data_IF_645025393297
#
_entry.id   IF_645025393297
#
_cell.length_a   1.000
_cell.length_b   1.000
_cell.length_c   1.000
_cell.angle_alpha   90.00
_cell.angle_beta   90.00
_cell.angle_gamma   90.00
#
_symmetry.space_group_name_H-M   'P 1'
#
loop_
_entity.id
_entity.type
_entity.pdbx_description
1 polymer ?
#
# COMPACT_ATOMS: atom_id res chain seq x y z
N UNK A 1 15.99 7.81 -7.40
CA UNK A 1 14.61 8.11 -8.15
C UNK A 1 13.40 7.72 -7.27
N UNK A 2 12.74 8.75 -7.22
CA UNK A 2 11.38 8.43 -6.08
C UNK A 2 10.05 8.04 -6.96
N UNK A 3 9.96 6.58 -6.91
CA UNK A 3 8.46 6.06 -7.44
C UNK A 3 7.40 6.39 -6.06
N UNK A 4 6.53 6.75 -7.14
CA UNK A 4 5.15 6.77 -5.92
C UNK A 4 4.28 6.00 -6.54
N UNK A 5 3.60 5.31 -5.70
CA UNK A 5 2.42 3.91 -6.16
C UNK A 5 1.45 5.22 -5.52
N UNK A 6 0.29 5.25 -6.49
CA UNK A 6 -0.79 6.07 -6.71
C UNK A 6 -1.84 4.95 -6.43
N UNK A 7 -2.39 4.43 -5.49
CA UNK A 7 -3.89 3.93 -5.53
C UNK A 7 -4.83 4.87 -5.95
N UNK A 8 -5.38 3.62 -7.14
CA UNK A 8 -7.07 4.26 -7.99
C UNK A 8 -7.84 3.54 -6.55
N UNK A 9 -9.74 4.12 -7.07
CA UNK A 9 -10.51 3.57 -5.92
C UNK A 9 -11.27 2.64 -6.77
N UNK A 10 -10.26 2.18 -7.69
CA UNK A 10 -10.55 0.89 -8.19
C UNK A 10 -10.01 -0.32 -8.26
N UNK A 11 -8.94 -0.25 -7.00
CA UNK A 11 -8.13 -1.14 -7.06
C UNK A 11 -6.57 -1.26 -8.06
N UNK A 12 -6.78 -0.46 -8.96
CA UNK A 12 -5.34 -0.24 -9.75
C UNK A 12 -4.32 0.14 -8.88
N UNK A 13 -3.01 0.20 -9.11
CA UNK A 13 -2.32 1.13 -9.15
C UNK A 13 -1.40 1.83 -10.26
N UNK A 14 -0.64 3.05 -9.89
CA UNK A 14 -0.12 3.63 -10.89
C UNK A 14 1.35 3.46 -10.43
N UNK A 15 2.07 3.61 -11.07
CA UNK A 15 3.62 3.81 -10.70
C UNK A 15 4.22 5.19 -11.79
N UNK A 16 4.57 6.10 -10.62
CA UNK A 16 4.77 7.53 -11.13
C UNK A 16 6.25 8.05 -11.00
N UNK A 17 6.76 8.35 -11.94
CA UNK A 17 8.16 8.94 -11.59
C UNK A 17 8.05 10.80 -11.43
N UNK A 18 7.81 10.90 -10.23
CA UNK A 18 8.41 12.31 -9.87
C UNK A 18 9.16 12.88 -10.77
N UNK A 19 10.21 12.52 -10.95
CA UNK A 19 11.54 13.25 -11.79
C UNK A 19 11.16 13.50 -13.29
N UNK A 20 10.34 12.80 -14.23
CA UNK A 20 10.20 13.03 -15.65
C UNK A 20 8.60 13.05 -15.64
N UNK A 21 8.36 13.64 -14.02
CA UNK A 21 6.24 13.95 -14.45
C UNK A 21 5.85 12.90 -15.23
N UNK A 22 5.79 11.91 -14.81
CA UNK A 22 5.14 10.88 -15.82
C UNK A 22 4.55 9.58 -15.22
N UNK A 23 3.52 8.92 -15.55
CA UNK A 23 3.03 7.58 -15.06
C UNK A 23 4.00 6.24 -15.88
N UNK A 24 4.87 5.28 -15.36
CA UNK A 24 5.42 4.64 -16.01
C UNK A 24 4.36 3.20 -16.13
N UNK A 25 3.31 3.06 -15.02
CA UNK A 25 2.51 2.00 -15.41
C UNK A 25 1.45 1.87 -14.77
N UNK A 26 0.80 1.51 -14.93
CA UNK A 26 -0.82 1.02 -14.77
C UNK A 26 -1.19 -0.39 -14.30
N UNK A 27 -1.58 -0.98 -13.21
CA UNK A 27 -1.89 -2.51 -12.92
C UNK A 27 -2.33 -2.48 -11.62
N UNK A 28 -2.96 -3.87 -11.74
CA UNK A 28 -3.99 -3.88 -10.96
C UNK A 28 -3.27 -4.26 -9.60
N UNK A 29 -3.68 -4.08 -8.01
CA UNK A 29 -3.26 -4.38 -6.99
C UNK A 29 -2.85 -5.91 -6.81
N UNK A 30 -3.60 -6.72 -7.11
CA UNK A 30 -4.42 -8.01 -6.95
C UNK A 30 -2.96 -8.87 -7.91
N UNK A 31 -2.37 -8.15 -9.06
CA UNK A 31 -1.58 -9.15 -9.51
C UNK A 31 -0.14 -8.93 -9.28
N UNK A 32 0.30 -7.88 -7.99
CA UNK A 32 1.55 -7.46 -7.46
C UNK A 32 1.29 -8.12 -5.89
N UNK A 33 0.94 -7.17 -5.38
CA UNK A 33 0.66 -7.30 -4.27
C UNK A 33 -0.17 -8.50 -3.48
N UNK A 34 -0.14 -9.44 -2.64
CA UNK A 34 -0.58 -10.73 -2.39
C UNK A 34 -1.15 -10.40 -0.90
N UNK A 35 -2.65 -11.38 -0.74
CA UNK A 35 -3.11 -10.65 0.38
C UNK A 35 -3.53 -9.08 0.75
N UNK A 36 -3.49 -7.95 -0.03
CA UNK A 36 -4.09 -6.77 0.37
C UNK A 36 -5.55 -7.47 0.63
N UNK A 37 -5.84 -6.04 1.71
CA UNK A 37 -6.77 -6.18 1.96
C UNK A 37 -8.01 -5.61 0.96
N UNK A 38 -9.10 -5.64 1.07
CA UNK A 38 -9.97 -4.92 0.26
C UNK A 38 -9.88 -3.39 0.66
N UNK A 39 -10.40 -2.30 0.34
CA UNK A 39 -10.86 -0.76 0.28
C UNK A 39 -9.35 -0.47 1.00
N UNK A 40 -8.40 -0.74 0.88
CA UNK A 40 -7.26 -0.16 0.46
C UNK A 40 -7.48 1.64 0.50
N UNK A 41 -7.44 2.88 1.25
CA UNK A 41 -6.99 3.80 1.53
C UNK A 41 -5.80 4.72 0.79
N UNK A 42 -4.64 4.57 1.69
CA UNK A 42 -3.55 4.81 1.09
C UNK A 42 -2.38 3.66 1.83
N UNK A 43 -0.99 3.64 1.17
CA UNK A 43 0.46 3.11 1.61
C UNK A 43 0.88 4.24 2.46
N UNK A 44 1.70 3.70 3.31
CA UNK A 44 2.47 5.03 4.43
C UNK A 44 4.07 4.97 3.09
N UNK A 45 5.14 5.31 3.24
CA UNK A 45 6.12 5.45 2.66
C UNK A 45 6.59 3.94 3.20
N UNK A 46 7.45 3.19 2.08
CA UNK A 46 8.05 2.05 2.28
C UNK A 46 9.49 2.54 3.55
N UNK A 47 9.34 1.64 4.26
CA UNK A 47 10.62 1.99 5.27
C UNK A 47 11.06 0.37 5.99
N UNK A 48 12.63 0.15 5.59
CA UNK A 48 12.64 -1.00 6.60
C UNK A 48 11.91 -2.54 5.76
N UNK A 49 11.76 -2.08 4.34
CA UNK A 49 11.02 -3.35 3.68
C UNK A 49 9.78 -3.56 4.09
N UNK A 50 9.07 -2.55 4.46
CA UNK A 50 7.81 -2.75 5.40
C UNK A 50 6.75 -1.72 4.86
N UNK A 51 6.18 -1.27 4.49
CA UNK A 51 4.76 -0.86 4.02
C UNK A 51 3.18 -1.05 5.39
N UNK A 52 3.04 0.07 5.32
CA UNK A 52 1.82 0.61 6.10
C UNK A 52 0.46 0.75 4.95
N UNK A 53 -0.10 -0.16 4.98
CA UNK A 53 -1.28 -0.42 4.23
C UNK A 53 -2.89 0.32 5.49
N UNK A 54 -3.23 1.09 4.79
CA UNK A 54 -4.50 1.84 5.63
C UNK A 54 -6.02 1.26 5.03
N UNK A 55 -6.68 1.04 5.64
CA UNK A 55 -8.18 0.73 5.31
C UNK A 55 -8.97 1.76 6.13
N UNK A 56 -10.49 1.49 5.92
CA UNK A 56 -11.52 2.29 6.89
C UNK A 56 -11.10 1.93 8.38
N UNK A 57 -10.76 0.93 8.44
CA UNK A 57 -10.88 0.44 10.17
C UNK A 57 -9.63 -0.03 10.70
N UNK A 58 -8.62 -0.63 9.91
CA UNK A 58 -7.78 -1.41 10.03
C UNK A 58 -6.56 -1.04 9.69
N UNK A 59 -5.52 -0.78 10.15
CA UNK A 59 -4.37 -0.57 9.34
C UNK A 59 -3.57 -2.47 9.60
N UNK A 60 -2.43 -2.62 8.19
CA UNK A 60 -2.06 -3.87 8.15
C UNK A 60 -0.32 -3.19 7.98
N UNK A 61 0.29 -4.18 8.23
CA UNK A 61 2.07 -3.91 7.81
C UNK A 61 2.05 -5.13 6.22
N UNK A 62 2.45 -4.63 5.51
CA UNK A 62 2.89 -5.27 4.75
C UNK A 62 4.63 -5.47 4.31
N UNK A 63 4.77 -6.69 4.56
CA UNK A 63 6.15 -7.32 4.13
C UNK A 63 6.32 -7.33 2.71
N UNK A 64 7.80 -6.51 2.19
CA UNK A 64 8.37 -6.33 0.80
C UNK A 64 8.73 -7.89 0.46
N UNK A 65 9.42 -8.49 1.60
CA UNK A 65 9.91 -9.93 1.38
C UNK A 65 9.21 -11.08 1.08
N UNK A 66 8.25 -11.32 1.93
CA UNK A 66 7.40 -12.09 1.92
C UNK A 66 5.96 -11.62 0.63
N UNK A 67 6.31 -10.74 0.09
CA UNK A 67 5.42 -10.39 -0.32
C UNK A 67 3.36 -10.55 0.17
N UNK A 68 3.62 -10.13 0.61
CA UNK A 68 2.39 -10.65 1.40
C UNK A 68 1.96 -9.75 3.02
N UNK A 69 0.59 -9.60 3.28
CA UNK A 69 0.59 -8.62 5.07
C UNK A 69 0.80 -9.57 5.67
N UNK A 70 1.15 -9.07 6.59
CA UNK A 70 1.32 -9.65 8.39
C UNK A 70 0.57 -9.92 9.42
N UNK A 71 -0.06 -10.69 9.10
CA UNK A 71 -1.11 -10.89 10.82
C UNK A 71 -2.51 -10.12 10.10
N UNK A 72 -3.70 -10.30 11.14
CA UNK A 72 -4.74 -9.65 11.08
C UNK A 72 -5.12 -8.59 11.10
N UNK A 73 -3.97 -7.54 10.74
CA UNK A 73 -4.58 -5.81 10.94
C UNK A 73 -4.63 -5.08 12.43
N UNK A 74 -4.33 -4.15 12.77
CA UNK A 74 -4.48 -3.43 14.28
C UNK A 74 -5.38 -2.14 13.66
N UNK A 75 -6.72 -2.30 14.58
CA UNK A 75 -7.29 -1.44 14.44
C UNK A 75 -6.74 -0.30 14.82
N UNK A 76 -7.61 1.66 13.77
CA UNK A 76 -7.08 2.61 13.87
C UNK A 76 -7.44 2.95 15.07
N UNK A 77 -8.05 2.94 16.44
CA UNK A 77 -8.25 3.19 17.51
C UNK A 77 -6.94 3.04 18.34
N UNK A 78 -6.37 1.95 18.36
CA UNK A 78 -4.76 0.89 18.90
C UNK A 78 -3.86 1.34 18.28
N UNK A 79 -4.15 1.52 16.89
CA UNK A 79 -2.67 2.49 15.74
C UNK A 79 -2.39 3.68 16.37
N UNK A 80 -3.35 4.58 16.43
CA UNK A 80 -3.20 6.04 16.84
C UNK A 80 -3.45 6.47 18.05
N UNK A 81 -3.38 5.50 18.98
CA UNK A 81 -3.39 5.68 20.20
C UNK A 81 -4.60 6.66 21.05
N UNK A 82 -6.02 6.33 20.50
CA UNK A 82 -6.83 7.46 20.74
C UNK A 82 -7.57 6.77 20.87
#
# INVERSE_FOLDING_TARGET
MKIIDILQDDGRFAMYDEYWNKSLMTARTEDYFMDLPKDVRGVSKWENDEGKIYTHNLVYVYKVLENAVSGDGIPLSTFFHC
#
